data_IF_159368052628
#
_entry.id   IF_159368052628
#
_cell.length_a   1.000
_cell.length_b   1.000
_cell.length_c   1.000
_cell.angle_alpha   90.00
_cell.angle_beta   90.00
_cell.angle_gamma   90.00
#
_symmetry.space_group_name_H-M   'P 1'
#
loop_
_entity.id
_entity.type
_entity.pdbx_description
1 polymer ?
#
# COMPACT_ATOMS: atom_id res chain seq x y z
N UNK A 1 -39.66 -35.73 -25.28
CA UNK A 1 -38.64 -36.78 -25.21
C UNK A 1 -37.64 -36.62 -24.92
N UNK A 2 -37.17 -37.49 -24.14
CA UNK A 2 -35.30 -37.76 -23.62
C UNK A 2 -34.54 -36.88 -22.51
N UNK A 3 -35.40 -36.92 -21.52
CA UNK A 3 -34.25 -37.97 -20.45
C UNK A 3 -32.74 -36.84 -20.42
N UNK A 4 -32.70 -36.61 -19.27
CA UNK A 4 -32.25 -37.42 -18.02
C UNK A 4 -31.05 -37.63 -17.52
N UNK A 5 -30.33 -36.99 -16.46
CA UNK A 5 -29.07 -37.29 -16.40
C UNK A 5 -28.30 -36.48 -15.14
N UNK A 6 -29.33 -37.27 -14.21
CA UNK A 6 -28.85 -37.20 -12.42
C UNK A 6 -27.49 -37.15 -12.14
N UNK A 7 -26.04 -36.03 -11.57
CA UNK A 7 -24.97 -36.33 -10.75
C UNK A 7 -25.13 -37.00 -9.52
N UNK A 8 -24.43 -37.64 -9.02
CA UNK A 8 -24.77 -38.14 -7.66
C UNK A 8 -23.39 -37.68 -7.19
N UNK A 9 -23.60 -36.96 -5.46
CA UNK A 9 -22.85 -37.21 -5.38
C UNK A 9 -21.40 -38.04 -4.84
N UNK A 10 -20.33 -37.45 -4.57
CA UNK A 10 -18.95 -38.41 -4.06
C UNK A 10 -18.43 -37.44 -3.18
N UNK A 11 -18.71 -37.66 -1.99
CA UNK A 11 -18.17 -37.13 -0.87
C UNK A 11 -16.82 -37.83 -0.17
N UNK A 12 -15.99 -37.56 -0.59
CA UNK A 12 -14.49 -37.84 -0.48
C UNK A 12 -13.96 -37.43 0.74
N UNK A 13 -14.05 -37.81 2.17
CA UNK A 13 -13.69 -37.83 3.42
C UNK A 13 -12.05 -38.53 3.14
N UNK A 14 -11.42 -37.01 3.29
CA UNK A 14 -9.89 -37.79 3.92
C UNK A 14 -8.91 -37.21 4.94
N UNK A 15 -9.14 -38.49 5.74
CA UNK A 15 -8.70 -38.73 7.32
C UNK A 15 -7.15 -38.19 6.95
N UNK A 16 -6.38 -37.37 7.49
CA UNK A 16 -5.20 -36.85 7.45
C UNK A 16 -5.12 -37.11 9.05
N UNK A 17 -3.93 -38.28 9.25
CA UNK A 17 -3.49 -38.75 10.52
C UNK A 17 -2.86 -37.42 11.16
N UNK A 18 -2.76 -37.38 12.25
CA UNK A 18 -1.68 -36.47 13.62
C UNK A 18 -0.89 -37.19 13.49
N UNK A 19 0.13 -37.28 12.96
CA UNK A 19 1.06 -37.71 14.24
C UNK A 19 2.19 -36.41 14.17
N UNK A 20 2.06 -36.55 16.24
CA UNK A 20 3.00 -35.91 16.88
C UNK A 20 4.23 -36.15 16.75
N UNK A 21 5.63 -35.12 16.91
CA UNK A 21 6.56 -35.92 16.51
C UNK A 21 6.84 -34.76 17.85
N UNK A 22 7.42 -35.07 19.22
CA UNK A 22 8.20 -34.01 19.88
C UNK A 22 9.32 -34.75 20.40
N UNK A 23 10.44 -34.23 19.63
CA UNK A 23 11.91 -33.76 20.89
C UNK A 23 12.65 -32.81 20.08
N UNK A 24 13.59 -32.55 20.80
CA UNK A 24 14.94 -31.81 20.44
C UNK A 24 15.02 -30.56 20.84
N UNK A 25 15.40 -30.30 22.30
CA UNK A 25 16.09 -29.13 22.41
C UNK A 25 17.80 -29.02 21.68
N UNK A 26 18.00 -28.46 21.20
CA UNK A 26 20.10 -27.64 21.62
C UNK A 26 19.81 -26.71 21.30
N UNK A 27 20.41 -25.57 22.22
CA UNK A 27 20.89 -23.97 22.43
C UNK A 27 21.93 -24.51 21.36
N UNK A 28 22.25 -23.24 20.48
CA UNK A 28 23.66 -23.13 20.21
C UNK A 28 24.12 -21.62 20.30
N UNK A 29 24.56 -21.25 21.60
CA UNK A 29 25.12 -19.55 21.75
C UNK A 29 26.48 -19.75 20.45
N UNK A 30 25.83 -18.87 19.81
CA UNK A 30 27.31 -18.38 18.67
C UNK A 30 27.51 -17.40 19.52
N UNK A 31 28.48 -17.19 20.42
CA UNK A 31 30.03 -15.87 20.81
C UNK A 31 30.47 -15.78 19.73
N UNK A 32 30.31 -14.54 19.17
CA UNK A 32 31.43 -13.92 18.49
C UNK A 32 32.19 -12.96 19.43
N UNK A 33 33.44 -13.51 19.44
CA UNK A 33 34.93 -12.49 20.18
C UNK A 33 34.55 -11.39 19.11
N UNK A 34 34.67 -9.70 19.51
CA UNK A 34 35.14 -8.88 19.07
C UNK A 34 36.60 -8.35 19.05
N UNK A 35 37.10 -9.14 18.14
CA UNK A 35 38.70 -8.73 18.16
C UNK A 35 39.13 -6.86 17.86
N UNK A 36 39.27 -5.81 18.52
CA UNK A 36 39.94 -5.17 18.70
C UNK A 36 41.27 -4.74 17.74
N UNK A 37 41.05 -4.44 16.73
CA UNK A 37 42.06 -3.85 15.97
C UNK A 37 42.94 -2.56 15.92
N UNK A 38 43.32 -2.68 16.98
CA UNK A 38 44.10 -0.90 16.51
C UNK A 38 44.78 -0.81 15.64
N UNK A 39 44.66 0.28 14.44
CA UNK A 39 45.80 0.93 14.21
C UNK A 39 45.88 2.01 13.45
N UNK A 40 46.93 2.54 14.39
CA UNK A 40 47.40 3.95 13.98
C UNK A 40 47.09 4.52 12.65
N UNK A 41 46.92 6.00 12.85
CA UNK A 41 47.68 7.38 11.84
C UNK A 41 47.24 7.28 10.50
N UNK A 42 46.55 8.03 9.97
CA UNK A 42 46.23 8.73 8.81
C UNK A 42 46.12 10.56 9.62
N UNK A 43 47.28 11.02 9.32
CA UNK A 43 47.44 12.79 9.06
C UNK A 43 46.82 12.88 7.64
N UNK A 44 45.68 13.52 7.52
CA UNK A 44 45.29 14.10 6.03
C UNK A 44 44.90 15.29 5.92
N UNK A 45 45.57 16.20 5.20
CA UNK A 45 46.23 18.02 5.06
C UNK A 45 44.26 18.05 4.76
N UNK A 46 44.24 19.32 5.31
CA UNK A 46 43.36 19.95 4.78
C UNK A 46 43.11 20.31 3.27
N UNK A 47 42.08 19.42 2.91
CA UNK A 47 41.16 19.89 1.58
C UNK A 47 41.04 21.06 1.33
N UNK A 48 41.77 21.79 0.23
CA UNK A 48 41.50 23.24 -0.51
C UNK A 48 39.91 22.86 -1.33
N UNK A 49 39.02 23.47 -0.94
CA UNK A 49 37.84 23.52 -2.17
C UNK A 49 38.29 24.68 -2.80
N UNK A 50 38.87 24.52 -4.15
CA UNK A 50 38.75 24.94 -5.67
C UNK A 50 37.36 25.31 -5.90
N UNK A 51 36.94 26.48 -5.64
CA UNK A 51 35.60 26.70 -6.55
C UNK A 51 36.09 27.62 -7.98
N UNK A 52 35.46 26.34 -8.85
CA UNK A 52 35.40 26.89 -10.45
C UNK A 52 34.30 28.17 -10.26
N UNK A 53 34.88 29.17 -10.63
CA UNK A 53 33.89 30.27 -11.11
C UNK A 53 33.26 29.95 -12.44
N UNK A 54 31.68 29.38 -12.44
CA UNK A 54 31.07 29.47 -13.15
C UNK A 54 30.35 30.87 -13.77
N UNK A 55 31.01 30.59 -15.42
CA UNK A 55 30.48 31.82 -16.50
C UNK A 55 29.31 32.31 -15.70
N UNK A 56 29.23 33.58 -15.50
CA UNK A 56 28.15 34.63 -15.09
C UNK A 56 27.77 35.44 -16.82
N UNK A 57 26.58 34.39 -17.39
CA UNK A 57 26.15 34.85 -18.30
C UNK A 57 24.93 36.20 -17.50
N UNK A 58 25.59 37.61 -17.51
CA UNK A 58 25.02 38.74 -17.71
C UNK A 58 23.85 38.87 -18.63
N UNK A 59 22.66 38.08 -18.48
CA UNK A 59 21.64 38.60 -19.48
C UNK A 59 21.25 39.84 -19.01
N UNK A 60 21.67 41.35 -19.33
CA UNK A 60 21.04 42.23 -19.06
C UNK A 60 19.25 42.31 -19.76
N UNK A 61 19.25 42.22 -18.40
CA UNK A 61 17.36 42.66 -18.30
C UNK A 61 16.45 43.74 -18.63
N UNK A 62 16.52 44.21 -19.52
CA UNK A 62 15.58 45.07 -20.05
C UNK A 62 14.74 45.90 -18.97
N UNK A 63 14.67 47.15 -18.25
CA UNK A 63 13.72 47.30 -17.73
C UNK A 63 12.20 48.30 -18.29
N UNK A 64 11.42 47.35 -18.17
CA UNK A 64 10.15 47.11 -19.24
C UNK A 64 8.91 46.47 -18.87
N UNK A 65 9.90 44.91 -19.03
CA UNK A 65 8.91 44.22 -19.26
C UNK A 65 8.08 43.29 -17.79
N UNK A 66 6.98 43.65 -17.25
CA UNK A 66 6.12 42.77 -16.49
C UNK A 66 5.50 41.82 -17.01
N UNK A 67 6.90 40.45 -17.16
CA UNK A 67 6.35 39.43 -17.53
C UNK A 67 5.33 38.79 -16.38
N UNK A 68 4.01 38.91 -16.45
CA UNK A 68 3.23 37.88 -15.92
C UNK A 68 3.73 36.11 -16.00
N UNK A 69 4.25 35.65 -15.44
CA UNK A 69 4.10 34.31 -15.16
C UNK A 69 2.80 33.56 -15.01
N UNK A 70 2.03 33.43 -16.31
CA UNK A 70 0.52 32.78 -15.31
C UNK A 70 1.37 31.32 -14.98
N UNK A 71 0.73 31.90 -13.79
CA UNK A 71 0.76 30.50 -12.51
C UNK A 71 -0.89 29.66 -13.21
N UNK A 72 0.48 28.91 -13.97
CA UNK A 72 -0.78 27.50 -14.06
C UNK A 72 -1.09 27.03 -13.08
N UNK A 73 -2.58 27.74 -12.57
CA UNK A 73 -3.20 26.88 -11.68
C UNK A 73 -3.38 25.44 -12.28
N UNK A 74 -2.29 24.06 -11.73
CA UNK A 74 -2.84 22.82 -12.00
C UNK A 74 -4.26 22.57 -11.68
N UNK A 75 -4.97 22.13 -13.09
CA UNK A 75 -6.39 21.84 -13.01
C UNK A 75 -6.74 20.52 -12.06
N UNK A 76 -6.28 21.01 -11.05
CA UNK A 76 -6.81 19.79 -9.55
C UNK A 76 -8.37 20.24 -9.66
N UNK A 77 -8.73 19.14 -10.31
CA UNK A 77 -10.35 18.53 -9.88
C UNK A 77 -10.49 18.61 -8.49
N UNK A 78 -11.53 19.29 -7.70
CA UNK A 78 -11.83 19.58 -6.63
C UNK A 78 -12.37 18.10 -6.16
N UNK A 79 -11.86 17.31 -5.08
CA UNK A 79 -12.01 15.99 -4.82
C UNK A 79 -13.54 15.75 -4.31
N UNK A 80 -14.30 14.84 -4.70
CA UNK A 80 -15.77 14.23 -4.97
C UNK A 80 -16.01 14.36 -3.27
N UNK A 81 -17.86 14.67 -2.95
CA UNK A 81 -17.46 14.56 -1.82
C UNK A 81 -17.93 12.95 -1.87
N UNK A 82 -17.50 12.19 -0.35
CA UNK A 82 -17.61 11.15 -0.26
C UNK A 82 -19.03 10.47 -0.46
N UNK A 83 -19.53 9.52 -1.18
CA UNK A 83 -21.23 8.75 -1.39
C UNK A 83 -21.41 8.36 0.01
N UNK A 84 -22.55 7.72 -0.37
CA UNK A 84 -22.80 7.12 1.02
C UNK A 84 -23.69 5.59 0.62
N UNK A 85 -22.86 4.90 -0.61
CA UNK A 85 -22.91 3.62 -1.05
C UNK A 85 -21.53 2.38 -0.37
N UNK A 86 -22.15 1.16 -0.75
CA UNK A 86 -20.73 0.71 -0.87
C UNK A 86 -19.56 1.21 -1.30
N UNK A 87 -18.15 0.86 -0.77
CA UNK A 87 -17.09 0.89 -0.98
C UNK A 87 -16.24 0.25 -1.28
N UNK A 88 -15.73 -0.09 -2.37
CA UNK A 88 -15.16 -1.52 -2.76
C UNK A 88 -13.78 -1.20 -1.84
N UNK A 89 -12.97 -2.42 -1.97
CA UNK A 89 -11.56 -2.60 -0.96
C UNK A 89 -10.58 -3.11 -1.58
N UNK A 90 -9.26 -2.46 -1.93
CA UNK A 90 -8.09 -3.29 -3.31
C UNK A 90 -7.30 -3.08 -1.85
N UNK A 91 -6.07 -3.93 -1.48
CA UNK A 91 -5.13 -3.89 -0.96
C UNK A 91 -4.48 -5.05 -0.14
N UNK A 92 -3.60 -5.51 1.02
CA UNK A 92 -3.40 -6.22 1.49
C UNK A 92 -4.16 -6.69 2.71
N UNK A 93 -3.11 -8.14 3.66
CA UNK A 93 -3.49 -7.82 4.74
C UNK A 93 -3.53 -6.66 6.21
N UNK A 94 -2.85 -5.54 5.90
CA UNK A 94 -2.76 -4.11 6.64
C UNK A 94 -4.04 -3.81 6.28
N UNK A 95 -4.70 -4.11 5.06
CA UNK A 95 -5.87 -3.32 4.40
C UNK A 95 -7.08 -4.20 5.47
N UNK A 96 -7.42 -5.69 4.85
CA UNK A 96 -8.21 -6.29 6.22
C UNK A 96 -8.49 -5.82 7.33
N UNK A 97 -7.19 -5.63 7.71
CA UNK A 97 -7.13 -5.29 9.57
C UNK A 97 -7.41 -4.02 9.74
N UNK A 98 -7.15 -2.94 9.07
CA UNK A 98 -7.51 -1.29 8.91
C UNK A 98 -9.23 -1.63 8.92
N UNK A 99 -9.58 -1.95 7.70
CA UNK A 99 -11.24 -2.26 7.55
C UNK A 99 -11.70 -3.19 8.71
N UNK A 100 -11.05 -4.14 9.21
CA UNK A 100 -12.03 -4.46 10.49
C UNK A 100 -12.24 -3.94 11.37
N UNK A 101 -11.09 -3.28 11.59
CA UNK A 101 -11.20 -1.83 12.94
C UNK A 101 -12.48 -0.31 12.44
N UNK A 102 -13.02 -0.52 11.13
CA UNK A 102 -13.86 0.52 10.95
C UNK A 102 -14.83 -0.28 10.75
N UNK A 103 -15.44 -1.83 10.53
CA UNK A 103 -16.37 -1.81 10.92
C UNK A 103 -17.03 -2.53 12.09
N UNK A 104 -15.73 -2.60 13.00
CA UNK A 104 -15.94 -1.95 14.73
C UNK A 104 -16.47 -0.93 15.13
N UNK A 105 -16.47 0.09 13.84
CA UNK A 105 -16.63 1.57 14.57
C UNK A 105 -17.57 2.60 13.92
N UNK A 106 -17.70 2.04 12.69
CA UNK A 106 -18.48 2.63 11.98
C UNK A 106 -19.59 2.82 11.98
N UNK A 107 -20.96 3.55 11.64
CA UNK A 107 -22.16 3.20 11.43
C UNK A 107 -22.75 3.23 10.21
N UNK A 108 -22.33 3.55 9.36
CA UNK A 108 -21.95 2.98 7.83
C UNK A 108 -21.93 1.59 7.53
N UNK A 109 -20.74 1.53 8.24
CA UNK A 109 -20.42 0.40 7.18
C UNK A 109 -20.43 0.02 5.80
N UNK A 110 -19.59 0.96 4.98
CA UNK A 110 -19.72 0.90 4.12
C UNK A 110 -18.83 0.17 2.93
N UNK A 111 -17.12 -0.41 3.81
CA UNK A 111 -15.59 -0.41 3.18
C UNK A 111 -16.52 -2.13 3.29
N UNK A 112 -16.18 -2.80 1.83
CA UNK A 112 -16.51 -4.33 1.72
C UNK A 112 -14.80 -4.79 2.77
N UNK A 113 -14.95 -6.35 3.43
CA UNK A 113 -14.31 -6.72 4.33
C UNK A 113 -13.50 -7.90 3.10
N UNK A 114 -12.54 -8.18 3.35
CA UNK A 114 -11.95 -9.23 2.44
C UNK A 114 -10.75 -10.25 3.16
N UNK A 115 -10.27 -10.97 2.31
CA UNK A 115 -9.27 -12.14 2.52
C UNK A 115 -8.18 -11.54 1.68
N UNK A 116 -7.89 -10.17 1.79
CA UNK A 116 -6.62 -9.42 1.02
C UNK A 116 -5.21 -9.92 1.52
N UNK A 117 -4.85 -10.55 2.51
CA UNK A 117 -3.89 -10.96 2.67
C UNK A 117 -2.89 -10.95 2.00
N UNK A 118 -1.87 -11.34 0.96
CA UNK A 118 -0.59 -11.31 0.50
C UNK A 118 -0.49 -10.60 -0.50
N UNK A 119 -1.59 -9.03 -0.56
CA UNK A 119 -2.29 -8.60 -2.02
C UNK A 119 -1.40 -7.00 -1.99
N UNK A 120 -0.94 -6.58 -3.33
CA UNK A 120 0.39 -5.86 -3.23
C UNK A 120 0.20 -5.06 -4.49
N UNK A 121 0.64 -4.23 -5.72
CA UNK A 121 0.66 -3.84 -6.51
C UNK A 121 0.89 -4.36 -7.51
N UNK A 122 2.00 -5.54 -7.84
CA UNK A 122 1.86 -6.55 -8.70
C UNK A 122 0.93 -7.81 -8.40
N UNK A 123 0.74 -8.05 -7.84
CA UNK A 123 -0.41 -8.98 -7.46
C UNK A 123 -1.78 -8.60 -7.96
N UNK A 124 -2.05 -7.50 -7.84
CA UNK A 124 -3.36 -6.48 -8.31
C UNK A 124 -3.17 -6.39 -9.96
N UNK A 125 -1.95 -5.47 -9.83
CA UNK A 125 -1.09 -4.79 -11.29
C UNK A 125 -0.84 -4.97 -12.63
N UNK A 126 -0.32 -6.80 -12.04
CA UNK A 126 0.53 -7.35 -13.14
C UNK A 126 -0.71 -8.39 -14.11
N UNK A 127 -0.75 -8.81 -14.74
CA UNK A 127 -1.72 -9.66 -15.25
C UNK A 127 -0.84 -11.11 -15.73
N UNK A 128 0.23 -11.17 -15.39
CA UNK A 128 1.67 -12.21 -15.17
C UNK A 128 1.62 -12.82 -14.07
N UNK A 129 1.12 -12.55 -12.89
CA UNK A 129 1.26 -13.10 -11.34
C UNK A 129 -0.35 -13.60 -11.49
N UNK A 130 0.70 -14.90 -10.55
CA UNK A 130 -0.54 -16.24 -10.16
C UNK A 130 -1.69 -15.46 -9.44
N UNK A 131 -1.39 -15.06 -8.74
CA UNK A 131 -2.53 -14.11 -7.73
C UNK A 131 -3.69 -13.47 -8.17
N UNK A 132 -3.00 -12.49 -9.35
CA UNK A 132 -3.82 -11.76 -10.22
C UNK A 132 -5.60 -12.01 -10.49
N UNK A 133 -5.66 -13.29 -11.17
CA UNK A 133 -7.38 -13.50 -10.85
C UNK A 133 -7.90 -13.77 -9.67
N UNK A 134 -6.94 -14.24 -8.66
CA UNK A 134 -7.48 -14.57 -7.19
C UNK A 134 -7.69 -13.11 -6.51
N UNK A 135 -7.25 -12.49 -6.19
CA UNK A 135 -8.03 -10.87 -6.15
C UNK A 135 -8.51 -10.18 -6.41
N UNK A 136 -8.72 -10.08 -7.81
CA UNK A 136 -9.78 -9.85 -8.64
C UNK A 136 -11.03 -10.42 -8.58
N UNK A 137 -10.93 -11.71 -7.98
CA UNK A 137 -12.24 -13.03 -8.25
C UNK A 137 -12.44 -12.42 -6.53
N UNK A 138 -11.98 -11.76 -5.55
CA UNK A 138 -12.18 -11.05 -4.08
C UNK A 138 -12.94 -10.15 -4.35
N UNK A 139 -12.55 -8.79 -5.30
CA UNK A 139 -13.14 -7.65 -5.41
C UNK A 139 -14.62 -7.76 -6.25
N UNK A 140 -14.73 -8.86 -7.03
CA UNK A 140 -16.22 -9.06 -7.24
C UNK A 140 -17.11 -9.94 -6.87
N UNK A 141 -16.49 -10.61 -5.83
CA UNK A 141 -16.99 -12.16 -5.01
C UNK A 141 -17.76 -10.96 -4.05
N UNK A 142 -17.64 -9.77 -3.55
CA UNK A 142 -17.84 -8.96 -2.33
C UNK A 142 -18.89 -8.10 -3.10
N UNK A 143 -18.94 -7.54 -4.46
CA UNK A 143 -19.32 -6.29 -4.72
C UNK A 143 -21.10 -6.58 -5.23
N UNK A 144 -21.46 -5.72 -4.38
CA UNK A 144 -23.18 -5.69 -4.22
C UNK A 144 -23.28 -5.26 -5.78
N UNK A 145 -25.08 -6.13 -6.02
CA UNK A 145 -25.75 -5.80 -6.78
C UNK A 145 -25.36 -4.42 -7.44
N UNK A 146 -26.13 -3.77 -6.90
CA UNK A 146 -25.98 -2.22 -7.19
C UNK A 146 -24.39 -1.71 -7.71
N UNK A 147 -23.61 -2.46 -7.50
CA UNK A 147 -22.47 -2.01 -7.91
C UNK A 147 -21.74 -1.06 -6.59
N UNK A 148 -20.38 -0.66 -6.89
CA UNK A 148 -19.39 0.13 -5.88
C UNK A 148 -19.85 1.92 -6.03
N UNK A 149 -19.88 2.43 -5.18
CA UNK A 149 -20.36 3.76 -5.74
C UNK A 149 -18.66 4.49 -5.63
N UNK A 150 -17.53 4.09 -4.66
CA UNK A 150 -16.74 4.29 -4.83
C UNK A 150 -15.93 3.55 -4.63
N UNK A 151 -14.17 3.23 -5.12
CA UNK A 151 -12.82 2.09 -4.16
C UNK A 151 -11.88 2.92 -3.75
N UNK A 152 -11.63 2.65 -2.54
CA UNK A 152 -10.26 2.46 -1.28
C UNK A 152 -9.57 1.19 -2.41
N UNK A 153 -8.41 2.26 -2.29
CA UNK A 153 -7.05 1.15 -2.62
C UNK A 153 -5.64 1.46 -1.50
N UNK A 154 -5.44 0.97 -0.91
CA UNK A 154 -4.54 0.91 -0.35
C UNK A 154 -3.01 0.12 -0.93
N UNK A 155 -2.04 0.63 -1.04
CA UNK A 155 -0.80 0.67 -1.75
C UNK A 155 0.12 -0.07 -0.34
N UNK A 156 -0.26 -1.68 -0.23
CA UNK A 156 1.12 -2.28 -0.01
C UNK A 156 1.99 -2.88 -0.87
N UNK A 157 3.23 -1.90 -0.50
CA UNK A 157 4.56 -2.11 -1.64
C UNK A 157 5.45 -2.62 -0.52
N UNK A 158 5.94 -3.73 -0.91
CA UNK A 158 6.37 -4.63 -0.09
C UNK A 158 7.71 -4.39 -0.14
N UNK A 159 9.10 -4.36 0.31
CA UNK A 159 10.66 -4.44 0.53
C UNK A 159 10.95 -4.60 -0.58
N UNK A 160 10.72 -6.00 -1.17
CA UNK A 160 11.10 -7.04 -2.46
C UNK A 160 10.52 -6.66 -3.91
N UNK A 161 9.88 -5.24 -3.98
CA UNK A 161 8.91 -4.83 -4.76
C UNK A 161 9.45 -3.59 -5.40
N UNK A 162 10.00 -3.37 -4.89
CA UNK A 162 10.91 -2.06 -5.06
C UNK A 162 12.13 -1.68 -4.75
N UNK A 163 12.80 -0.72 -5.63
CA UNK A 163 14.34 -0.90 -5.57
C UNK A 163 15.12 0.84 -4.40
N UNK A 164 14.05 1.03 -3.63
CA UNK A 164 13.94 2.18 -2.88
C UNK A 164 13.74 3.62 -3.51
N UNK A 165 12.97 3.32 -4.24
CA UNK A 165 12.58 4.20 -4.74
C UNK A 165 11.40 4.44 -5.95
N UNK A 166 10.24 5.10 -6.04
CA UNK A 166 9.37 4.80 -6.67
C UNK A 166 9.41 5.01 -8.02
N UNK A 167 9.16 4.46 -9.19
CA UNK A 167 9.89 3.91 -10.35
C UNK A 167 8.03 3.83 -11.54
N UNK A 168 8.80 3.59 -12.81
CA UNK A 168 8.18 3.27 -14.22
C UNK A 168 7.46 2.08 -14.06
N UNK A 169 7.79 1.16 -13.34
CA UNK A 169 6.97 -0.55 -12.71
C UNK A 169 5.95 -0.20 -11.92
N UNK A 170 5.96 0.15 -10.73
CA UNK A 170 5.05 0.51 -9.80
C UNK A 170 3.92 1.13 -10.59
N UNK A 171 4.36 2.76 -11.14
CA UNK A 171 3.04 3.67 -12.13
C UNK A 171 2.11 2.52 -12.99
N UNK A 172 2.80 1.65 -13.92
CA UNK A 172 2.40 0.62 -14.31
C UNK A 172 1.31 0.08 -13.70
N UNK A 173 1.77 -0.90 -12.68
CA UNK A 173 1.19 -1.42 -11.93
C UNK A 173 -0.27 -0.89 -11.28
N UNK A 174 0.10 0.73 -10.80
CA UNK A 174 -0.91 1.34 -10.00
C UNK A 174 -2.10 2.20 -11.08
N UNK A 175 -1.37 2.28 -12.38
CA UNK A 175 -2.70 2.23 -13.80
C UNK A 175 -3.18 1.55 -14.28
N UNK A 176 -2.77 -0.14 -13.98
CA UNK A 176 -3.66 -1.22 -14.42
C UNK A 176 -4.61 -1.45 -13.58
N UNK A 177 -4.34 -1.25 -11.67
CA UNK A 177 -5.23 -1.32 -11.01
C UNK A 177 -6.37 -0.26 -11.03
N UNK A 178 -6.17 1.01 -11.40
CA UNK A 178 -7.23 2.10 -11.79
C UNK A 178 -7.81 1.86 -12.89
N UNK A 179 -7.21 0.97 -14.08
CA UNK A 179 -8.26 0.52 -15.36
C UNK A 179 -9.02 -0.57 -14.91
N UNK A 180 -8.28 -1.38 -13.99
CA UNK A 180 -9.49 -2.88 -13.94
C UNK A 180 -10.62 -2.20 -13.09
N UNK A 181 -10.49 -1.18 -12.15
CA UNK A 181 -11.67 -0.82 -11.59
C UNK A 181 -12.13 0.18 -12.45
N UNK A 182 -12.10 0.96 -13.12
CA UNK A 182 -12.60 1.29 -14.14
C UNK A 182 -13.51 0.65 -14.96
N UNK A 183 -13.12 -0.76 -15.63
CA UNK A 183 -13.69 -1.34 -16.35
C UNK A 183 -15.04 -2.09 -15.74
N UNK A 184 -14.54 -2.32 -14.73
CA UNK A 184 -15.68 -2.86 -13.27
C UNK A 184 -16.90 -2.06 -13.08
N UNK A 185 -16.52 -1.08 -12.76
CA UNK A 185 -17.32 0.02 -12.10
C UNK A 185 -16.65 1.45 -12.94
N UNK A 186 -17.43 1.68 -13.66
CA UNK A 186 -17.51 3.18 -14.75
C UNK A 186 -17.94 4.53 -13.89
N UNK A 187 -16.22 5.58 -13.61
CA UNK A 187 -16.95 6.77 -13.44
C UNK A 187 -17.16 7.00 -11.84
N UNK A 188 -16.79 5.79 -11.14
CA UNK A 188 -16.51 6.34 -10.06
C UNK A 188 -15.64 6.41 -9.18
N UNK A 189 -15.28 7.00 -7.97
CA UNK A 189 -14.20 7.63 -7.61
C UNK A 189 -12.92 6.30 -7.15
N UNK A 190 -11.76 6.90 -7.45
CA UNK A 190 -10.55 5.71 -6.36
C UNK A 190 -9.86 6.64 -5.46
N UNK A 191 -9.88 6.45 -4.02
CA UNK A 191 -9.54 6.88 -2.91
C UNK A 191 -8.21 6.28 -3.05
N UNK A 192 -6.77 6.64 -3.24
CA UNK A 192 -5.60 5.95 -3.33
C UNK A 192 -4.88 6.45 -1.85
N UNK A 193 -4.45 5.19 -0.83
CA UNK A 193 -3.32 5.88 0.15
C UNK A 193 -2.19 4.63 0.15
N UNK A 194 -1.20 5.44 0.71
CA UNK A 194 -0.18 4.47 1.61
C UNK A 194 -0.46 3.59 2.36
N UNK A 195 0.50 2.26 2.00
CA UNK A 195 0.54 1.34 3.15
C UNK A 195 0.49 2.45 4.78
N UNK A 196 0.16 1.91 5.65
CA UNK A 196 0.16 2.54 7.45
C UNK A 196 1.27 2.89 7.43
N UNK A 197 1.44 3.77 8.12
CA UNK A 197 2.64 4.64 8.85
C UNK A 197 2.92 3.53 9.84
N UNK A 198 3.93 4.01 10.42
CA UNK A 198 4.87 3.54 11.88
C UNK A 198 5.43 4.50 12.42
N UNK A 199 5.21 4.09 13.91
CA UNK A 199 6.30 5.21 14.52
C UNK A 199 7.33 4.33 15.45
N UNK A 200 8.72 4.85 15.32
CA UNK A 200 9.86 3.90 16.39
C UNK A 200 9.94 2.17 16.35
N UNK A 201 9.48 1.65 14.92
CA UNK A 201 9.34 0.28 14.60
C UNK A 201 9.80 0.40 12.97
N UNK A 202 9.84 -0.82 12.20
CA UNK A 202 9.85 -0.69 11.30
C UNK A 202 9.20 -2.43 10.72
N UNK A 203 8.58 -2.12 9.46
CA UNK A 203 7.94 -3.36 9.09
C UNK A 203 8.65 -4.32 8.42
N UNK A 204 9.08 -4.88 8.64
CA UNK A 204 10.26 -5.82 7.72
C UNK A 204 9.54 -6.35 6.19
N UNK A 205 8.48 -6.43 5.95
CA UNK A 205 7.61 -7.08 4.60
C UNK A 205 7.35 -5.88 3.68
N UNK A 206 7.11 -4.09 4.15
CA UNK A 206 7.45 -3.07 3.22
C UNK A 206 8.94 -2.58 3.37
N UNK A 207 9.74 -3.03 4.69
CA UNK A 207 11.72 -2.09 4.65
C UNK A 207 10.65 -0.85 5.25
N UNK A 208 11.75 -0.16 5.72
CA UNK A 208 12.29 1.14 6.18
C UNK A 208 11.42 2.36 5.33
N UNK A 209 11.43 2.37 4.20
CA UNK A 209 11.58 3.32 3.53
C UNK A 209 9.49 3.01 2.81
N UNK A 210 9.57 1.49 2.28
CA UNK A 210 8.03 1.21 2.00
C UNK A 210 6.73 2.06 1.96
N UNK A 211 6.69 2.36 3.62
CA UNK A 211 5.49 3.89 3.50
C UNK A 211 5.57 4.84 2.94
N UNK A 212 6.73 5.75 2.65
CA UNK A 212 7.36 7.18 2.23
C UNK A 212 6.82 6.31 0.54
N UNK A 213 7.52 5.55 -0.06
CA UNK A 213 7.57 5.08 -1.59
C UNK A 213 5.93 5.04 -1.71
N UNK A 214 5.32 4.19 -0.84
CA UNK A 214 3.66 4.12 -1.29
C UNK A 214 2.90 5.31 -1.27
N UNK A 215 3.80 6.53 -0.42
CA UNK A 215 2.86 7.73 -0.37
C UNK A 215 3.15 8.45 -1.33
N UNK A 216 4.52 8.46 -2.12
CA UNK A 216 5.00 9.18 -3.19
C UNK A 216 4.01 8.61 -4.69
N UNK A 217 4.12 7.49 -4.41
CA UNK A 217 3.01 6.47 -5.78
C UNK A 217 1.32 6.66 -5.31
N UNK A 218 1.02 7.13 -3.86
CA UNK A 218 -0.13 7.76 -3.68
C UNK A 218 -0.54 9.17 -4.08
N UNK A 219 0.62 10.01 -4.16
CA UNK A 219 0.45 11.35 -4.45
C UNK A 219 0.67 11.61 -6.07
N UNK A 220 1.68 10.29 -6.35
CA UNK A 220 1.40 10.21 -8.62
C UNK A 220 0.07 10.25 -8.82
N UNK A 221 -0.01 9.03 -8.23
CA UNK A 221 -1.43 8.30 -8.95
C UNK A 221 -2.95 9.63 -9.03
N UNK A 222 -2.75 10.40 -7.72
CA UNK A 222 -3.76 11.02 -7.75
C UNK A 222 -3.91 12.76 -8.72
N UNK A 223 -2.62 13.13 -9.00
CA UNK A 223 -2.14 13.71 -9.94
C UNK A 223 -2.20 13.22 -11.12
N UNK A 224 -2.02 12.18 -11.53
CA UNK A 224 -1.50 11.84 -12.77
C UNK A 224 -2.78 11.24 -13.34
N UNK A 225 -3.32 10.42 -12.52
CA UNK A 225 -4.59 9.36 -13.13
C UNK A 225 -5.94 9.76 -13.07
N UNK A 226 -7.08 9.88 -14.06
CA UNK A 226 -8.23 10.40 -13.57
C UNK A 226 -9.02 10.03 -13.22
N UNK A 227 -9.67 10.36 -12.60
CA UNK A 227 -10.55 9.92 -11.44
C UNK A 227 -10.27 9.25 -10.51
N UNK A 228 -8.78 9.11 -9.95
CA UNK A 228 -7.95 9.11 -8.71
C UNK A 228 -7.70 10.55 -8.01
N UNK A 229 -8.11 10.40 -6.93
CA UNK A 229 -7.94 11.49 -5.55
C UNK A 229 -7.44 10.80 -4.25
N UNK A 230 -6.92 11.35 -3.78
CA UNK A 230 -5.86 11.50 -2.46
C UNK A 230 -6.37 10.96 -1.37
N UNK A 231 -6.23 9.16 -1.21
CA UNK A 231 -7.01 9.01 0.01
C UNK A 231 -6.14 9.23 1.68
N UNK A 232 -6.73 8.71 2.94
CA UNK A 232 -6.30 9.21 4.08
C UNK A 232 -4.81 8.78 4.32
N UNK A 233 -4.02 8.92 5.06
CA UNK A 233 -2.54 8.42 5.64
C UNK A 233 -3.05 7.80 6.85
N UNK A 234 -2.88 6.60 6.82
CA UNK A 234 -3.06 5.83 8.39
C UNK A 234 -1.92 5.80 9.13
N UNK A 235 -2.71 5.42 10.37
CA UNK A 235 -0.88 5.30 11.69
C UNK A 235 -0.70 7.18 11.69
N UNK A 236 0.26 6.93 12.55
CA UNK A 236 1.08 6.24 12.50
C UNK A 236 1.12 5.05 14.07
N UNK A 237 0.99 3.82 13.56
CA UNK A 237 1.44 2.49 14.43
C UNK A 237 2.59 2.32 15.46
N UNK A 238 2.60 2.55 16.87
CA UNK A 238 4.01 2.31 17.57
C UNK A 238 3.67 1.22 17.75
N UNK A 239 4.59 0.44 18.41
CA UNK A 239 5.07 -1.33 19.02
C UNK A 239 3.86 -1.73 19.93
N UNK A 240 2.98 -0.84 20.83
CA UNK A 240 2.05 -1.10 21.67
C UNK A 240 0.60 -1.45 20.80
N UNK A 241 0.42 -0.92 18.95
CA UNK A 241 -0.44 -1.37 18.36
C UNK A 241 -0.14 -2.05 16.78
N UNK A 242 0.66 -3.04 17.02
CA UNK A 242 1.52 -3.90 16.00
C UNK A 242 1.51 -4.82 16.98
N UNK A 243 1.15 -6.10 15.99
CA UNK A 243 1.80 -7.50 16.39
C UNK A 243 2.74 -7.56 16.95
N UNK A 244 3.23 -8.44 18.20
CA UNK A 244 4.48 -8.45 19.22
C UNK A 244 5.43 -9.34 17.61
N UNK A 245 4.88 -10.26 16.80
CA UNK A 245 5.17 -11.45 15.85
C UNK A 245 6.22 -10.58 14.45
N UNK A 246 5.35 -9.44 13.99
CA UNK A 246 6.08 -9.07 12.61
C UNK A 246 6.16 -7.59 12.51
N UNK A 247 5.57 -6.86 13.58
CA UNK A 247 6.17 -5.15 13.71
C UNK A 247 5.83 -4.85 12.77
N UNK A 248 4.12 -5.52 11.72
CA UNK A 248 3.89 -5.25 10.49
C UNK A 248 2.19 -4.95 10.97
N UNK A 249 1.52 -6.35 11.22
CA UNK A 249 0.23 -6.22 11.31
C UNK A 249 -0.83 -5.35 12.84
N UNK A 250 -1.03 -4.49 12.37
CA UNK A 250 -2.19 -4.07 13.80
C UNK A 250 -2.18 -4.99 14.35
N UNK A 251 -2.51 -4.75 15.83
CA UNK A 251 -2.87 -5.74 16.71
C UNK A 251 -4.30 -5.26 17.08
N UNK A 252 -4.94 -5.69 17.71
CA UNK A 252 -6.51 -5.09 18.14
C UNK A 252 -7.00 -3.46 18.13
N UNK A 253 -5.24 -3.48 19.58
CA UNK A 253 -5.75 -1.52 19.32
C UNK A 253 -5.09 -0.96 18.00
N UNK A 254 -4.04 -1.38 17.00
CA UNK A 254 -3.98 -0.62 15.95
C UNK A 254 -4.75 -1.16 15.12
N UNK A 255 -5.82 -1.95 14.81
CA UNK A 255 -7.13 -2.13 14.11
C UNK A 255 -7.94 -0.74 14.48
N UNK A 256 -8.29 -0.53 15.87
CA UNK A 256 -8.74 0.39 16.49
C UNK A 256 -9.00 1.81 16.04
N UNK A 257 -7.51 1.68 15.64
CA UNK A 257 -6.82 3.42 15.77
C UNK A 257 -7.39 3.76 14.00
N UNK A 258 -6.62 2.39 13.05
CA UNK A 258 -6.44 2.65 12.03
C UNK A 258 -7.93 3.18 11.30
N UNK A 259 -8.59 2.02 11.65
CA UNK A 259 -10.41 2.18 11.73
C UNK A 259 -11.10 3.22 12.53
N UNK A 260 -10.78 3.69 13.41
CA UNK A 260 -11.26 5.40 13.44
C UNK A 260 -10.59 6.36 12.67
N UNK A 261 -9.97 6.35 11.93
CA UNK A 261 -9.00 6.93 10.64
C UNK A 261 -9.72 6.91 9.40
N UNK A 262 -10.39 5.39 9.39
CA UNK A 262 -11.32 5.39 8.03
C UNK A 262 -12.61 6.18 8.30
N UNK A 263 -12.98 5.61 9.87
CA UNK A 263 -14.90 6.63 10.17
C UNK A 263 -14.34 7.70 9.59
N UNK A 264 -13.15 8.60 10.21
CA UNK A 264 -13.08 10.14 10.01
C UNK A 264 -12.84 10.62 8.71
N UNK A 265 -12.58 9.51 7.78
CA UNK A 265 -12.52 9.53 5.73
C UNK A 265 -14.11 9.55 5.22
N UNK A 266 -14.40 8.17 5.86
CA UNK A 266 -15.75 7.85 4.89
C UNK A 266 -17.44 7.88 5.37
N UNK A 267 -17.03 8.35 6.53
CA UNK A 267 -18.52 8.63 7.33
C UNK A 267 -18.77 10.08 7.67
#
# INVERSE_FOLDING_TARGET
MLEGRSWRWGILMFAVALTAAACGSSSAETTTTISETSTTGDTRPPRTSTTTPGNATTTTVEPGTTTTVASTTGNTEPAPPVGTGTVGVVGCSNTDLAVAGYTDLSSLDRLTTGDLGGGSPPSWGDPSEDRYPEYWGIYEDRRPATGYVETWVQLCLRSSEHQGSFDETEQAWITHIVDQIHQRDPGIPIWISPVNFYEGIVCDAVGADGPAIAAEASDWAAAALPGVYRGPDLGPLTSAEVGVRDDCHPNQAGQRLLGGQLVDFFD
#
